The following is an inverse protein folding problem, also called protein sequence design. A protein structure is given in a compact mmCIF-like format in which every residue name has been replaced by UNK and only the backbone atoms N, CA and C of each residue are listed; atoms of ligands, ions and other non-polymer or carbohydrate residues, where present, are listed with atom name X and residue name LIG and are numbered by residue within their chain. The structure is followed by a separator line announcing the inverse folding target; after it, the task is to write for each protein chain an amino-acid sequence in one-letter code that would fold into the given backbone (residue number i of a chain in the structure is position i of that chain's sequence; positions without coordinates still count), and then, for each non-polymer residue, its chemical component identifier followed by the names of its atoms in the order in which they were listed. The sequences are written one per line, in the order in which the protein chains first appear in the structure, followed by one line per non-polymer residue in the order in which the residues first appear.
data_IF_197408029496
#
_entry.id   IF_197408029496
#
_cell.length_a   1.000
_cell.length_b   1.000
_cell.length_c   1.000
_cell.angle_alpha   90.00
_cell.angle_beta   90.00
_cell.angle_gamma   90.00
#
_symmetry.space_group_name_H-M   'P 1'
#
loop_
_entity.id
_entity.type
_entity.pdbx_description
1 polymer ?
#
# COMPACT_ATOMS: atom_id res chain seq x y z
N UNK A 1 -18.03 -12.05 -1.03
CA UNK A 1 -17.83 -10.49 -1.38
C UNK A 1 -16.58 -9.85 -1.14
N UNK A 2 -16.64 -10.02 0.85
CA UNK A 2 -15.59 -9.70 1.17
C UNK A 2 -14.50 -10.41 1.21
N UNK A 3 -14.22 -11.66 1.00
CA UNK A 3 -13.34 -12.60 0.62
C UNK A 3 -12.21 -12.13 -0.53
N UNK A 4 -12.91 -11.66 -1.52
CA UNK A 4 -12.22 -11.15 -2.70
C UNK A 4 -11.60 -9.65 -2.70
N UNK A 5 -12.58 -9.02 -1.85
CA UNK A 5 -12.19 -7.29 -1.72
C UNK A 5 -10.82 -7.29 -0.51
N UNK A 6 -10.86 -8.23 -0.09
CA UNK A 6 -9.48 -8.68 0.99
C UNK A 6 -8.19 -9.40 0.74
N UNK A 7 -8.38 -9.66 -0.42
CA UNK A 7 -7.60 -10.48 -1.11
C UNK A 7 -6.71 -9.81 -2.47
N UNK A 8 -7.66 -8.65 -2.94
CA UNK A 8 -7.60 -7.63 -3.65
C UNK A 8 -6.71 -6.60 -3.42
N UNK A 9 -7.26 -6.20 -1.93
CA UNK A 9 -6.21 -4.97 -1.33
C UNK A 9 -4.86 -5.55 -0.97
N UNK A 10 -5.06 -6.76 -0.05
CA UNK A 10 -3.25 -7.44 -0.13
C UNK A 10 -2.48 -7.43 -0.77
N UNK A 11 -2.93 -7.63 -2.34
CA UNK A 11 -2.21 -7.30 -3.26
C UNK A 11 -1.55 -6.55 -3.56
N UNK A 12 -2.40 -5.87 -3.79
CA UNK A 12 -1.91 -4.04 -4.11
C UNK A 12 -0.85 -3.80 -3.18
N UNK A 13 -1.45 -4.08 -1.49
CA UNK A 13 -0.48 -3.72 -0.31
C UNK A 13 0.72 -3.98 -0.90
N UNK A 14 1.17 -5.47 -1.30
CA UNK A 14 2.08 -6.38 -1.87
C UNK A 14 2.91 -5.62 -2.96
N UNK A 15 2.18 -5.45 -4.05
CA UNK A 15 3.15 -4.56 -5.07
C UNK A 15 3.48 -3.50 -4.85
N UNK A 16 3.18 -2.49 -3.67
CA UNK A 16 3.65 -1.28 -3.07
C UNK A 16 4.66 -1.60 -2.69
N UNK A 17 4.79 -2.30 -1.44
CA UNK A 17 6.32 -3.20 -0.98
C UNK A 17 7.68 -3.67 -1.71
N UNK A 18 6.89 -4.02 -2.85
CA UNK A 18 7.80 -4.87 -3.75
C UNK A 18 8.26 -3.56 -4.90
N UNK A 19 7.52 -2.73 -4.87
CA UNK A 19 7.66 -1.41 -6.01
C UNK A 19 8.46 -0.26 -5.00
N UNK A 20 8.63 -0.13 -3.74
CA UNK A 20 9.52 0.69 -3.05
C UNK A 20 10.92 -0.08 -2.50
N UNK A 21 10.64 -1.68 -2.58
CA UNK A 21 11.30 -2.36 -1.68
C UNK A 21 11.38 -2.56 -0.47
N UNK A 22 11.06 -4.07 0.37
CA UNK A 22 11.36 -4.70 1.39
C UNK A 22 11.82 -3.56 2.63
N UNK A 23 13.53 -3.34 2.36
CA UNK A 23 14.27 -2.82 3.56
C UNK A 23 13.69 -1.59 3.40
N UNK A 24 14.00 -0.78 2.20
CA UNK A 24 12.93 0.88 2.20
C UNK A 24 11.68 1.39 2.34
N UNK A 25 10.82 -0.38 2.88
CA UNK A 25 9.51 -0.04 2.82
C UNK A 25 10.08 0.12 4.87
N UNK A 26 10.40 -1.02 5.13
CA UNK A 26 10.82 -1.43 6.51
C UNK A 26 11.65 -0.31 7.38
N UNK A 27 12.24 1.02 6.91
CA UNK A 27 12.90 1.82 7.39
C UNK A 27 12.10 2.83 6.89
N UNK A 28 11.33 3.45 6.12
CA UNK A 28 10.18 4.60 6.20
C UNK A 28 9.38 4.43 6.89
N UNK A 29 8.29 3.62 7.02
CA UNK A 29 7.43 3.50 8.05
C UNK A 29 7.49 3.08 9.69
N UNK A 30 9.18 2.61 9.92
CA UNK A 30 9.02 2.43 11.20
C UNK A 30 8.97 0.59 11.65
N UNK A 31 8.43 0.14 10.29
CA UNK A 31 8.21 -1.88 10.74
C UNK A 31 8.91 -2.30 10.41
N UNK A 32 9.27 -3.48 10.88
CA UNK A 32 10.02 -4.76 10.42
C UNK A 32 9.32 -5.43 9.07
N UNK A 33 10.34 -6.21 8.81
CA UNK A 33 9.84 -6.38 7.60
C UNK A 33 8.69 -7.75 7.59
N UNK A 34 8.85 -8.48 8.67
CA UNK A 34 8.16 -9.47 9.09
C UNK A 34 6.46 -8.91 9.29
N UNK A 35 6.65 -7.91 10.44
CA UNK A 35 5.60 -6.82 10.14
C UNK A 35 4.65 -6.61 8.58
N UNK A 36 5.67 -5.63 7.84
CA UNK A 36 5.15 -5.44 6.39
C UNK A 36 4.78 -6.55 5.81
N UNK A 37 4.71 -8.22 6.12
CA UNK A 37 4.61 -9.23 5.26
C UNK A 37 3.62 -9.48 5.98
N UNK A 38 3.05 -9.35 7.06
CA UNK A 38 2.23 -9.80 7.57
C UNK A 38 0.76 -8.60 7.05
N UNK A 39 0.68 -7.68 6.75
CA UNK A 39 -0.23 -6.98 5.94
C UNK A 39 -0.93 -7.45 5.08
N UNK A 40 0.05 -7.48 3.67
CA UNK A 40 -0.64 -8.34 2.63
C UNK A 40 -0.28 -9.96 2.72
N UNK A 41 -0.77 -10.69 3.90
CA UNK A 41 -0.47 -12.40 3.72
C UNK A 41 -1.65 -12.66 3.53
N UNK A 42 -2.05 -13.85 2.95
CA UNK A 42 -3.39 -14.50 2.70
C UNK A 42 -3.21 -15.45 3.90
N UNK A 43 -2.73 -15.87 5.22
CA UNK A 43 -2.25 -16.39 6.07
C UNK A 43 -3.95 -16.23 6.88
N UNK A 44 -4.60 -17.46 7.00
CA UNK A 44 -5.75 -16.98 7.78
C UNK A 44 -6.10 -16.25 9.38
N UNK A 45 -4.32 -16.98 9.72
CA UNK A 45 -3.94 -16.08 10.99
C UNK A 45 -3.79 -14.49 10.92
N UNK A 46 -3.37 -13.71 9.89
CA UNK A 46 -3.54 -12.65 9.53
C UNK A 46 -4.25 -12.10 8.68
N UNK A 47 -5.35 -12.86 8.21
CA UNK A 47 -6.75 -12.47 7.56
C UNK A 47 -7.81 -11.15 7.51
N UNK A 48 -7.49 -10.84 8.67
CA UNK A 48 -7.67 -9.15 8.99
C UNK A 48 -6.85 -8.32 9.08
N UNK A 49 -5.71 -8.57 8.83
CA UNK A 49 -4.85 -7.64 9.02
C UNK A 49 -4.36 -7.04 8.06
N UNK A 50 -4.49 -5.88 7.76
CA UNK A 50 -4.41 -4.80 6.65
C UNK A 50 -3.25 -3.71 6.87
N UNK A 51 -2.62 -3.48 5.76
CA UNK A 51 -1.44 -2.41 5.74
C UNK A 51 -2.57 -1.45 6.48
N UNK A 52 -2.19 -0.28 7.67
CA UNK A 52 -2.15 0.74 8.16
C UNK A 52 -2.16 1.85 6.89
N UNK A 53 -3.48 2.97 7.09
CA UNK A 53 -3.70 3.58 6.26
C UNK A 53 -2.53 4.81 6.14
N UNK A 54 -1.32 5.18 7.59
CA UNK A 54 -0.46 6.12 7.45
C UNK A 54 0.66 5.72 6.56
N UNK A 55 0.84 3.85 6.90
CA UNK A 55 1.88 3.05 6.49
C UNK A 55 1.77 3.00 4.81
N UNK A 56 0.71 3.07 4.59
CA UNK A 56 0.45 2.92 2.45
C UNK A 56 0.59 4.33 2.53
N UNK A 57 0.12 5.73 3.06
CA UNK A 57 0.65 7.60 2.75
C UNK A 57 2.17 7.26 3.00
N UNK A 58 2.69 6.85 3.32
CA UNK A 58 4.10 6.92 3.56
C UNK A 58 4.99 6.04 2.42
N UNK A 59 4.48 5.11 1.91
CA UNK A 59 5.20 4.25 1.16
C UNK A 59 4.74 4.63 -0.32
N UNK A 60 3.45 5.16 -0.41
CA UNK A 60 3.03 6.01 -1.82
C UNK A 60 3.33 6.59 -2.05
N UNK A 61 4.11 7.70 -1.17
CA UNK A 61 4.80 8.72 -1.54
C UNK A 61 6.44 8.48 -1.93
N UNK A 62 7.16 7.25 -1.28
CA UNK A 62 8.59 6.66 -2.40
C UNK A 62 8.19 5.89 -3.39
N UNK A 63 6.82 5.23 -3.77
CA UNK A 63 6.44 4.38 -5.04
C UNK A 63 6.52 5.08 -5.80
N UNK A 64 6.19 4.35 -6.98
CA UNK A 64 6.08 4.95 -8.81
C UNK A 64 4.93 4.89 -8.82
N UNK A 65 4.12 4.05 -8.42
CA UNK A 65 2.97 4.27 -8.42
C UNK A 65 1.96 4.06 -7.19
N UNK A 66 0.59 4.94 -6.79
CA UNK A 66 -0.18 5.01 -5.31
C UNK A 66 -0.76 3.75 -6.08
N UNK A 67 -0.26 2.09 -5.59
CA UNK A 67 -1.24 0.70 -5.79
C UNK A 67 -2.05 0.80 -5.08
N UNK A 68 -2.28 1.15 -3.41
CA UNK A 68 -3.88 0.84 -2.78
C UNK A 68 -4.75 2.11 -3.40
N UNK A 69 -4.36 3.15 -3.56
CA UNK A 69 -5.18 4.18 -3.73
C UNK A 69 -5.62 3.83 -4.96
N UNK A 70 -5.12 3.62 -6.20
CA UNK A 70 -5.55 3.11 -7.42
C UNK A 70 -6.76 2.11 -7.19
N UNK A 71 -6.12 0.92 -6.60
CA UNK A 71 -7.11 -0.26 -5.91
C UNK A 71 -8.15 0.05 -5.67
N UNK A 72 -8.35 1.23 -4.65
CA UNK A 72 -9.69 2.14 -4.24
C UNK A 72 -10.55 2.82 -4.95
N UNK A 73 -9.80 3.01 -6.03
CA UNK A 73 -10.36 4.10 -6.96
C UNK A 73 -10.97 3.04 -7.95
N UNK A 74 -10.24 1.81 -8.16
CA UNK A 74 -11.35 0.60 -8.76
C UNK A 74 -12.17 0.45 -8.25
N UNK A 75 -12.09 -0.25 -7.12
CA UNK A 75 -13.31 -0.83 -5.96
C UNK A 75 -14.46 0.34 -5.93
N UNK A 76 -14.34 1.83 -6.18
CA UNK A 76 -15.57 2.27 -6.03
C UNK A 76 -15.59 3.12 -7.58
N UNK A 77 -15.41 2.37 -8.79
CA UNK A 77 -15.69 3.01 -10.22
C UNK A 77 -15.27 4.28 -10.50
N UNK A 78 -14.33 4.77 -9.83
CA UNK A 78 -13.23 5.99 -9.75
C UNK A 78 -12.08 6.05 -10.76
N UNK A 79 -11.85 6.92 -11.79
CA UNK A 79 -11.30 7.43 -12.32
C UNK A 79 -10.20 8.12 -11.75
N UNK A 80 -9.01 7.22 -11.56
CA UNK A 80 -8.01 8.25 -10.74
C UNK A 80 -6.88 8.98 -11.78
N UNK A 81 -6.87 9.92 -11.56
CA UNK A 81 -5.85 10.89 -12.19
C UNK A 81 -4.69 11.14 -11.54
N UNK A 82 -3.32 10.61 -11.80
CA UNK A 82 -2.21 10.54 -11.24
C UNK A 82 -1.25 11.10 -11.68
N UNK A 83 -0.80 12.48 -12.17
CA UNK A 83 0.32 12.88 -12.65
C UNK A 83 1.50 12.78 -11.68
N UNK A 84 2.21 12.23 -12.51
CA UNK A 84 3.83 11.27 -11.97
C UNK A 84 4.91 12.47 -11.31
N UNK A 85 4.50 14.14 -11.53
CA UNK A 85 4.60 14.76 -11.12
C UNK A 85 4.49 14.98 -9.61
N UNK A 86 5.53 14.20 -9.06
CA UNK A 86 5.59 14.56 -7.25
C UNK A 86 5.05 16.05 -6.92
N UNK A 87 3.82 16.30 -6.79
CA UNK A 87 3.40 17.62 -5.69
C UNK A 87 4.32 18.00 -4.83
N UNK A 88 5.57 18.54 -4.40
CA UNK A 88 6.48 19.12 -3.34
C UNK A 88 5.68 19.82 -2.64
N UNK A 89 5.34 19.53 -1.41
CA UNK A 89 4.85 19.62 -0.20
C UNK A 89 5.95 19.78 1.19
N UNK A 90 6.95 20.54 0.65
CA UNK A 90 8.23 20.92 1.48
C UNK A 90 8.54 22.85 1.54
N UNK A 91 6.98 23.29 1.63
CA UNK A 91 7.35 24.65 1.57
C UNK A 91 6.70 25.02 2.88
N UNK A 92 7.61 24.97 3.89
CA UNK A 92 6.73 25.05 5.05
C UNK A 92 7.80 25.01 6.45
#
# INVERSE_FOLDING_TARGET
MQKQLSSYLKKHSEALVKDVGIEAAAALCGKSKATLGRYYSDDPDHAERFMPIDVVAALETAARFPHVTAALADIRGITLSHDGTRSNAGAG
#
